data_IF_443816424134
#
_entry.id   IF_443816424134
#
_cell.length_a   1.000
_cell.length_b   1.000
_cell.length_c   1.000
_cell.angle_alpha   90.00
_cell.angle_beta   90.00
_cell.angle_gamma   90.00
#
_symmetry.space_group_name_H-M   'P 1'
#
loop_
_entity.id
_entity.type
_entity.pdbx_description
1 polymer ?
#
# COMPACT_ATOMS: atom_id res chain seq x y z
N UNK A 1 5.96 -9.51 13.32
CA UNK A 1 6.87 -10.11 12.05
C UNK A 1 6.89 -8.74 10.99
N UNK A 2 8.34 -8.05 11.04
CA UNK A 2 8.23 -6.93 9.96
C UNK A 2 9.20 -7.36 9.10
N UNK A 3 9.07 -8.27 8.17
CA UNK A 3 10.07 -8.90 7.02
C UNK A 3 10.86 -7.58 6.44
N UNK A 4 11.91 -7.27 6.87
CA UNK A 4 12.31 -5.79 6.50
C UNK A 4 12.97 -6.08 4.83
N UNK A 5 13.42 -7.34 4.57
CA UNK A 5 13.57 -7.17 2.94
C UNK A 5 12.09 -6.85 2.17
N UNK A 6 11.63 -7.74 2.76
CA UNK A 6 10.10 -7.91 1.64
C UNK A 6 9.34 -6.46 1.34
N UNK A 7 9.05 -6.01 3.20
CA UNK A 7 8.67 -4.35 3.03
C UNK A 7 9.62 -3.67 2.54
N UNK A 8 10.75 -3.30 2.98
CA UNK A 8 11.55 -2.87 1.62
C UNK A 8 11.80 -3.03 0.26
N UNK A 9 11.69 -3.63 0.03
CA UNK A 9 11.31 -4.02 -1.45
C UNK A 9 10.03 -3.30 -2.08
N UNK A 10 8.83 -4.14 -1.58
CA UNK A 10 7.76 -3.21 -1.58
C UNK A 10 7.31 -1.53 -1.44
N UNK A 11 8.42 -1.21 -0.52
CA UNK A 11 8.03 0.52 -0.50
C UNK A 11 9.45 1.25 -1.36
N UNK A 12 10.28 0.21 -1.95
CA UNK A 12 11.43 0.80 -3.28
C UNK A 12 10.63 0.67 -3.97
N UNK A 13 9.54 -0.11 -4.96
CA UNK A 13 8.43 -0.05 -5.85
C UNK A 13 7.58 1.03 -5.42
N UNK A 14 7.32 1.30 -4.46
CA UNK A 14 5.46 2.43 -4.47
C UNK A 14 6.33 3.63 -4.49
N UNK A 15 8.09 3.76 -3.82
CA UNK A 15 8.47 5.17 -3.86
C UNK A 15 8.79 5.74 -4.91
N UNK A 16 9.04 4.60 -5.80
CA UNK A 16 9.97 4.88 -6.94
C UNK A 16 9.05 5.13 -8.01
N UNK A 17 8.05 4.48 -8.21
CA UNK A 17 6.38 4.88 -8.73
C UNK A 17 6.17 6.22 -8.67
N UNK A 18 6.01 6.47 -7.52
CA UNK A 18 5.60 7.67 -7.35
C UNK A 18 6.38 8.99 -7.60
N UNK A 19 7.59 8.79 -7.11
CA UNK A 19 8.64 9.27 -7.87
C UNK A 19 8.40 9.91 -9.32
N UNK A 20 8.89 8.78 -10.13
CA UNK A 20 8.80 8.38 -11.51
C UNK A 20 7.20 9.22 -12.12
N UNK A 21 6.41 9.24 -11.78
CA UNK A 21 5.11 9.81 -12.02
C UNK A 21 4.90 11.28 -11.30
N UNK A 22 4.95 11.72 -10.30
CA UNK A 22 5.81 13.18 -9.98
C UNK A 22 5.92 13.86 -10.95
N UNK A 23 7.82 13.38 -10.82
CA UNK A 23 8.74 13.90 -12.24
C UNK A 23 8.20 14.14 -13.41
N UNK A 24 7.72 12.97 -13.74
CA UNK A 24 7.09 13.36 -15.47
C UNK A 24 5.96 14.11 -15.15
N UNK A 25 4.76 14.34 -14.55
CA UNK A 25 3.76 15.47 -14.59
C UNK A 25 4.71 16.62 -14.53
N UNK A 26 5.66 16.92 -13.53
CA UNK A 26 6.37 18.02 -13.12
C UNK A 26 7.28 18.81 -14.18
N UNK A 27 7.62 17.49 -15.08
CA UNK A 27 8.27 18.15 -16.61
C UNK A 27 7.30 18.71 -17.50
N UNK A 28 6.02 18.11 -18.04
CA UNK A 28 4.95 18.19 -18.41
C UNK A 28 4.47 19.15 -18.54
N UNK A 29 4.46 19.96 -17.29
CA UNK A 29 4.03 21.48 -16.97
C UNK A 29 2.40 21.37 -16.91
N UNK A 30 1.52 19.67 -16.73
CA UNK A 30 0.68 19.48 -16.68
C UNK A 30 -0.48 20.27 -15.84
N UNK A 31 0.51 20.72 -14.41
CA UNK A 31 0.23 21.31 -13.33
C UNK A 31 0.27 22.94 -14.07
N UNK A 32 -0.86 23.21 -14.11
CA UNK A 32 -1.11 24.87 -14.10
C UNK A 32 -1.07 25.72 -12.81
N UNK A 33 0.74 24.89 -11.90
CA UNK A 33 1.04 25.90 -10.81
C UNK A 33 0.85 27.29 -11.60
N UNK A 34 0.19 28.31 -10.73
CA UNK A 34 0.33 30.06 -10.33
C UNK A 34 2.25 30.29 -10.58
N UNK A 35 2.36 29.44 -10.63
CA UNK A 35 4.43 30.18 -9.90
C UNK A 35 4.99 29.93 -11.22
N UNK A 36 5.68 30.75 -12.32
CA UNK A 36 5.90 30.72 -13.26
C UNK A 36 6.95 29.66 -13.25
N UNK A 37 7.00 28.83 -14.08
CA UNK A 37 8.38 27.52 -14.36
C UNK A 37 9.77 27.70 -14.49
N UNK A 38 10.15 29.30 -14.87
CA UNK A 38 11.27 30.17 -15.12
C UNK A 38 12.27 29.63 -13.26
N UNK A 39 11.27 29.02 -11.81
CA UNK A 39 12.00 29.40 -10.72
C UNK A 39 12.24 27.55 -10.62
N UNK A 40 11.72 26.59 -11.38
CA UNK A 40 11.62 25.59 -11.24
C UNK A 40 13.04 24.50 -11.72
N UNK A 41 13.97 25.14 -12.24
CA UNK A 41 15.61 24.46 -13.17
C UNK A 41 16.54 24.00 -11.48
N UNK A 42 15.83 22.76 -10.97
CA UNK A 42 16.64 22.66 -9.73
C UNK A 42 17.23 21.68 -11.17
N UNK A 43 18.52 21.09 -11.05
CA UNK A 43 18.78 20.53 -11.79
C UNK A 43 18.89 19.05 -11.71
N UNK A 44 18.15 18.21 -12.58
CA UNK A 44 18.08 16.83 -12.60
C UNK A 44 18.48 15.96 -11.88
N UNK A 45 19.95 16.04 -11.45
CA UNK A 45 20.48 15.04 -10.65
C UNK A 45 19.84 15.39 -8.40
N UNK A 46 19.61 16.94 -8.36
CA UNK A 46 18.94 17.31 -6.87
C UNK A 46 17.90 16.21 -6.83
N UNK A 47 16.98 16.04 -7.76
CA UNK A 47 15.77 15.39 -7.65
C UNK A 47 15.65 13.80 -7.04
N UNK A 48 16.46 13.06 -8.02
CA UNK A 48 16.94 11.74 -7.10
C UNK A 48 17.16 11.88 -6.14
N UNK A 49 18.31 12.70 -5.32
CA UNK A 49 18.40 12.67 -3.80
C UNK A 49 17.09 12.56 -3.30
N UNK A 50 16.18 13.08 -3.44
CA UNK A 50 14.89 12.88 -2.72
C UNK A 50 13.78 11.53 -2.53
N UNK A 51 14.67 10.83 -3.50
CA UNK A 51 13.98 9.26 -2.89
C UNK A 51 14.71 8.50 -1.78
N UNK A 52 15.81 9.12 -1.26
CA UNK A 52 16.34 8.64 -0.01
C UNK A 52 15.03 9.01 1.17
N UNK A 53 14.82 10.35 1.12
CA UNK A 53 13.94 10.62 2.51
C UNK A 53 12.78 10.20 1.70
N UNK A 54 12.17 10.29 0.76
CA UNK A 54 11.04 9.56 0.52
C UNK A 54 10.86 8.27 1.22
N UNK A 55 12.01 7.30 0.75
CA UNK A 55 12.04 5.93 0.94
C UNK A 55 12.10 5.57 2.70
N UNK A 56 12.70 6.00 3.33
CA UNK A 56 12.75 6.54 4.70
C UNK A 56 11.03 6.94 5.07
N UNK A 57 10.42 7.56 4.60
CA UNK A 57 9.41 8.18 5.36
C UNK A 57 8.36 7.04 5.49
N UNK A 58 8.70 6.64 4.08
CA UNK A 58 7.55 5.59 3.44
C UNK A 58 7.66 4.23 4.36
N UNK A 59 8.65 4.11 4.73
CA UNK A 59 9.29 2.62 5.50
C UNK A 59 8.88 3.13 6.96
N UNK A 60 9.31 4.19 7.42
CA UNK A 60 8.98 4.28 8.66
C UNK A 60 7.63 4.48 9.01
N UNK A 61 6.77 5.03 8.15
CA UNK A 61 5.16 4.67 7.87
C UNK A 61 4.55 3.18 7.90
N UNK A 62 5.20 2.24 7.30
CA UNK A 62 4.59 0.82 7.37
C UNK A 62 5.18 0.28 8.57
N UNK A 63 6.23 1.16 9.29
CA UNK A 63 7.07 0.07 10.65
C UNK A 63 6.15 0.78 11.75
N UNK A 64 5.52 2.39 11.76
CA UNK A 64 4.23 2.62 12.46
C UNK A 64 2.93 1.94 12.53
N UNK A 65 2.23 1.88 11.50
CA UNK A 65 1.41 0.89 10.95
C UNK A 65 1.22 -0.75 11.81
N UNK A 66 2.91 -1.18 11.33
CA UNK A 66 3.14 -2.71 11.75
C UNK A 66 3.01 -2.50 13.48
N UNK A 67 3.64 -1.21 13.72
CA UNK A 67 4.10 -1.11 15.63
C UNK A 67 2.18 -1.30 16.18
N UNK A 68 1.40 -0.36 15.96
CA UNK A 68 0.16 0.18 16.06
C UNK A 68 -0.74 -1.09 16.18
N UNK A 69 -0.69 -2.55 14.72
CA UNK A 69 -1.15 -3.46 15.05
C UNK A 69 -0.87 -4.04 16.02
N UNK A 70 0.51 -4.25 16.64
CA UNK A 70 0.91 -4.96 18.02
C UNK A 70 0.08 -4.99 19.15
N UNK A 71 0.12 -3.40 19.11
CA UNK A 71 -0.61 -2.89 20.10
C UNK A 71 -2.21 -3.28 19.94
N UNK A 72 -3.22 -2.83 18.84
CA UNK A 72 -4.35 -3.50 18.39
C UNK A 72 -4.61 -5.09 18.75
N UNK A 73 -4.34 -5.57 18.56
CA UNK A 73 -4.01 -7.22 18.38
C UNK A 73 -3.56 -7.92 19.37
N UNK A 74 -3.15 -7.55 20.33
CA UNK A 74 -2.32 -7.64 22.05
C UNK A 74 -2.98 -8.55 22.38
N UNK A 75 -4.33 -8.46 22.27
CA UNK A 75 -4.59 -9.51 23.57
C UNK A 75 -5.41 -10.78 22.54
N UNK A 76 -5.67 -10.43 21.41
CA UNK A 76 -6.23 -11.26 20.82
C UNK A 76 -5.22 -12.47 20.24
N UNK A 77 -4.04 -11.97 20.44
CA UNK A 77 -2.82 -12.82 19.87
C UNK A 77 -2.41 -13.10 21.54
N UNK A 78 -2.55 -12.62 22.68
CA UNK A 78 -2.02 -13.46 23.85
C UNK A 78 -2.87 -14.72 23.71
N UNK A 79 -4.24 -14.73 23.24
CA UNK A 79 -4.85 -15.68 23.50
C UNK A 79 -5.11 -16.67 22.52
N UNK A 80 -4.58 -16.43 21.13
CA UNK A 80 -4.83 -17.47 20.41
C UNK A 80 -3.09 -17.96 19.74
N UNK A 81 -2.66 -17.14 19.53
CA UNK A 81 -1.25 -16.82 18.76
C UNK A 81 0.01 -16.86 20.21
N UNK A 82 0.06 -17.67 20.81
CA UNK A 82 0.90 -17.27 22.30
C UNK A 82 2.24 -17.13 21.54
N UNK A 83 2.80 -17.78 20.51
CA UNK A 83 4.25 -18.02 19.73
C UNK A 83 4.64 -16.53 19.36
N UNK A 84 3.55 -15.72 19.55
CA UNK A 84 4.14 -14.45 18.57
C UNK A 84 5.35 -13.91 19.26
N UNK A 85 6.39 -12.73 19.02
CA UNK A 85 7.21 -12.14 20.04
C UNK A 85 6.96 -11.41 20.98
N UNK A 86 5.69 -10.51 20.74
CA UNK A 86 5.12 -9.63 21.78
C UNK A 86 4.52 -10.39 22.85
N UNK A 87 3.56 -11.14 22.85
CA UNK A 87 2.68 -12.09 23.69
C UNK A 87 4.01 -12.64 24.73
N UNK A 88 4.50 -12.94 23.91
CA UNK A 88 6.00 -14.56 24.42
C UNK A 88 6.76 -13.41 25.29
N UNK A 89 6.81 -12.36 25.23
CA UNK A 89 7.68 -11.17 25.78
C UNK A 89 9.03 -10.77 25.42
N UNK A 90 9.25 -11.18 24.40
CA UNK A 90 10.94 -10.85 23.34
C UNK A 90 11.23 -9.65 23.51
N UNK A 91 10.02 -8.77 23.06
CA UNK A 91 9.51 -7.22 23.00
C UNK A 91 8.62 -7.01 23.55
N UNK A 92 8.70 -5.98 24.41
CA UNK A 92 7.83 -5.17 25.08
C UNK A 92 6.98 -4.00 24.45
N UNK A 93 5.79 -3.88 24.88
CA UNK A 93 4.94 -2.55 24.45
C UNK A 93 5.26 -1.70 24.31
N UNK A 94 6.34 -2.00 25.55
CA UNK A 94 7.05 -0.13 25.87
C UNK A 94 8.25 0.05 25.07
N UNK A 95 8.66 -0.63 24.51
CA UNK A 95 9.71 -0.29 23.34
C UNK A 95 9.23 -0.25 22.18
N UNK A 96 8.34 -0.52 21.74
CA UNK A 96 7.47 -0.39 20.73
C UNK A 96 6.61 1.16 20.64
N UNK A 97 6.29 1.53 22.11
CA UNK A 97 6.07 2.70 22.14
C UNK A 97 6.86 3.57 21.91
N UNK A 98 7.67 3.23 22.37
CA UNK A 98 9.21 4.48 22.31
C UNK A 98 10.33 3.98 20.72
N UNK A 99 9.78 2.61 19.96
CA UNK A 99 10.04 3.37 18.59
C UNK A 99 8.85 3.96 17.83
N UNK A 100 8.13 3.86 18.19
CA UNK A 100 6.62 5.06 17.54
C UNK A 100 7.07 6.18 17.74
N UNK A 101 7.51 6.13 19.04
CA UNK A 101 7.49 7.84 19.10
C UNK A 101 8.74 8.21 17.84
N UNK A 102 9.96 7.63 18.28
CA UNK A 102 11.63 7.98 16.99
C UNK A 102 10.89 7.56 15.41
N UNK A 103 10.18 6.94 15.04
CA UNK A 103 9.49 7.11 13.82
C UNK A 103 8.85 8.15 13.61
N UNK A 104 7.49 8.87 14.47
CA UNK A 104 6.69 10.03 14.23
C UNK A 104 8.00 11.27 14.28
N UNK A 105 8.98 11.17 15.37
CA UNK A 105 10.12 12.53 15.57
C UNK A 105 11.21 12.49 13.80
N UNK A 106 11.45 11.10 13.44
CA UNK A 106 12.25 11.59 12.22
C UNK A 106 11.20 11.65 11.37
N UNK A 107 10.21 11.34 10.98
CA UNK A 107 9.33 11.36 9.87
C UNK A 107 8.81 12.81 10.01
N UNK A 108 8.70 13.65 10.96
CA UNK A 108 8.48 15.11 10.58
C UNK A 108 9.98 15.67 10.30
N UNK A 109 10.85 15.21 11.24
CA UNK A 109 11.85 16.00 10.70
C UNK A 109 12.51 15.83 9.36
N UNK A 110 12.30 14.78 8.74
CA UNK A 110 12.68 14.42 7.16
C UNK A 110 11.16 15.49 6.26
N UNK A 111 10.31 15.43 7.04
CA UNK A 111 9.17 16.66 5.93
C UNK A 111 9.48 17.80 6.42
N UNK A 112 10.11 17.99 7.37
CA UNK A 112 10.51 19.51 7.01
C UNK A 112 11.97 20.04 6.26
N UNK A 113 12.28 19.42 6.55
CA UNK A 113 13.78 19.53 5.81
C UNK A 113 13.93 18.77 4.58
N UNK A 114 12.97 18.16 4.17
CA UNK A 114 13.50 17.09 2.45
C UNK A 114 12.01 17.74 1.79
N UNK A 115 11.13 18.06 2.10
CA UNK A 115 10.12 18.08 1.31
C UNK A 115 10.45 18.80 0.36
N UNK A 116 9.61 19.45 -1.24
CA UNK A 116 9.49 20.59 -1.68
C UNK A 116 9.43 21.91 -0.85
N UNK A 117 10.10 22.96 -0.89
CA UNK A 117 10.09 23.91 -0.36
C UNK A 117 8.54 24.81 -0.51
N UNK A 118 7.94 24.91 -1.44
CA UNK A 118 6.95 25.62 -2.07
C UNK A 118 5.77 24.39 -1.28
N UNK A 119 5.78 23.37 -1.02
CA UNK A 119 5.06 22.61 -0.78
C UNK A 119 4.96 22.19 0.87
N UNK A 120 5.59 22.72 1.36
CA UNK A 120 6.64 22.10 2.71
C UNK A 120 5.32 21.95 3.74
N UNK A 121 3.94 23.35 3.73
CA UNK A 121 3.26 23.31 4.51
C UNK A 121 1.95 22.19 4.78
N UNK A 122 1.68 21.75 3.09
CA UNK A 122 1.32 20.73 2.62
C UNK A 122 1.49 19.45 2.70
N UNK A 123 2.77 19.09 3.10
CA UNK A 123 3.40 17.92 2.73
C UNK A 123 3.36 18.07 4.66
N UNK A 124 3.68 18.82 5.89
CA UNK A 124 3.06 18.76 7.11
C UNK A 124 1.74 18.22 7.20
N UNK A 125 0.95 19.14 6.33
CA UNK A 125 -0.65 18.61 6.74
C UNK A 125 -0.89 16.90 6.35
N UNK A 126 -0.35 16.82 5.05
CA UNK A 126 -0.88 15.81 4.14
C UNK A 126 -0.35 14.42 5.44
N UNK A 127 1.21 14.95 6.08
CA UNK A 127 1.28 14.11 6.93
C UNK A 127 0.55 13.71 8.26
N UNK A 128 0.18 15.09 8.86
CA UNK A 128 -0.82 15.28 9.90
C UNK A 128 -2.26 14.17 9.20
N UNK A 129 -2.90 14.17 8.31
CA UNK A 129 -3.67 13.41 7.74
C UNK A 129 -3.73 11.77 8.15
N UNK A 130 -2.39 11.76 7.22
CA UNK A 130 -2.20 10.09 7.68
C UNK A 130 -2.03 9.55 8.80
N UNK A 131 -1.59 10.41 9.76
CA UNK A 131 -1.44 9.90 11.28
C UNK A 131 -2.58 9.98 11.70
N UNK A 132 -3.15 10.86 11.35
CA UNK A 132 -4.78 10.80 12.44
C UNK A 132 -5.14 9.93 11.93
N UNK A 133 -5.42 9.12 10.30
CA UNK A 133 -6.30 8.42 10.05
C UNK A 133 -6.04 6.98 10.10
N UNK A 134 -4.36 6.59 10.65
CA UNK A 134 -3.84 5.88 11.13
C UNK A 134 -4.11 5.34 12.49
N UNK A 135 -4.28 6.25 13.43
CA UNK A 135 -4.73 6.52 15.12
C UNK A 135 -6.38 6.30 14.82
N UNK A 136 -7.30 6.47 13.94
CA UNK A 136 -8.74 6.16 13.76
C UNK A 136 -8.50 4.53 13.29
N UNK A 137 -8.00 4.53 12.26
CA UNK A 137 -7.50 2.61 11.87
C UNK A 137 -7.56 2.29 12.84
N UNK A 138 -6.42 2.09 14.35
CA UNK A 138 -6.13 1.65 14.62
C UNK A 138 -7.07 1.65 16.28
N UNK A 139 -8.32 2.65 15.88
CA UNK A 139 -9.13 2.08 17.00
C UNK A 139 -10.75 1.95 16.63
N UNK A 140 -10.16 0.77 15.44
CA UNK A 140 -11.65 1.26 14.97
C UNK A 140 -13.07 1.65 14.26
N UNK A 141 -12.49 2.93 13.78
CA UNK A 141 -13.20 4.32 13.91
C UNK A 141 -14.19 3.99 14.69
N UNK A 142 -13.77 3.65 15.74
CA UNK A 142 -14.79 3.80 17.25
C UNK A 142 -16.42 2.71 16.67
N UNK A 143 -16.14 2.13 15.59
CA UNK A 143 -17.20 1.14 15.19
C UNK A 143 -17.00 -0.26 14.68
N UNK A 144 -16.21 -0.77 16.50
CA UNK A 144 -15.61 -2.10 16.06
C UNK A 144 -17.05 -3.08 15.74
N UNK A 145 -17.68 -2.87 16.35
CA UNK A 145 -18.84 -4.18 16.45
C UNK A 145 -19.48 -3.70 14.81
N UNK A 146 -19.70 -2.62 14.33
CA UNK A 146 -20.33 -2.88 12.67
C UNK A 146 -19.35 -3.25 11.75
N UNK A 147 -18.24 -2.88 12.10
CA UNK A 147 -16.56 -3.34 11.42
C UNK A 147 -16.73 -4.87 11.35
N UNK A 148 -16.70 -5.44 12.46
CA UNK A 148 -16.44 -6.82 12.28
C UNK A 148 -17.57 -7.66 11.81
N UNK A 149 -19.25 -7.10 11.75
CA UNK A 149 -20.39 -7.61 10.71
C UNK A 149 -19.54 -7.39 9.10
N UNK A 150 -19.29 -6.02 8.57
CA UNK A 150 -19.11 -6.26 7.54
C UNK A 150 -17.80 -6.03 7.05
N UNK A 151 -17.21 -7.29 6.44
CA UNK A 151 -15.78 -7.70 6.18
C UNK A 151 -15.02 -6.20 4.94
N UNK A 152 -15.76 -6.16 4.07
CA UNK A 152 -15.41 -5.35 3.02
C UNK A 152 -15.59 -3.77 3.12
N UNK A 153 -16.32 -3.54 4.08
CA UNK A 153 -16.38 -2.54 4.53
C UNK A 153 -15.09 -2.00 5.50
N UNK A 154 -14.63 -3.14 6.75
CA UNK A 154 -13.09 -3.06 7.45
C UNK A 154 -12.31 -2.96 6.26
N UNK A 155 -11.99 -3.75 4.84
CA UNK A 155 -10.96 -3.59 4.37
C UNK A 155 -10.79 -2.40 3.47
N UNK A 156 -12.67 -1.91 2.86
CA UNK A 156 -12.26 -0.38 2.10
C UNK A 156 -11.77 0.55 3.31
N UNK A 157 -11.89 0.64 4.42
CA UNK A 157 -11.26 1.58 5.53
C UNK A 157 -9.85 1.68 5.60
N UNK A 158 -9.40 0.08 6.08
CA UNK A 158 -8.00 -0.33 6.22
C UNK A 158 -7.28 0.32 5.13
N UNK A 159 -7.30 -0.19 3.70
CA UNK A 159 -6.57 0.07 3.15
C UNK A 159 -6.52 1.74 2.14
N UNK A 160 -7.13 2.46 3.08
CA UNK A 160 -7.28 3.94 1.97
C UNK A 160 -5.72 4.39 3.13
N UNK A 161 -4.80 3.59 3.83
CA UNK A 161 -3.63 4.21 3.96
C UNK A 161 -2.86 4.52 3.02
N UNK A 162 -2.66 3.78 2.04
CA UNK A 162 -2.04 3.42 1.17
C UNK A 162 -1.86 5.20 -0.23
N UNK A 163 -3.08 4.84 -0.06
CA UNK A 163 -3.53 6.54 -1.63
C UNK A 163 -3.21 7.52 -0.10
N UNK A 164 -3.47 7.25 0.94
CA UNK A 164 -2.85 9.05 1.81
C UNK A 164 -1.31 8.66 1.86
N UNK A 165 -0.87 7.88 1.55
CA UNK A 165 0.59 7.73 1.77
C UNK A 165 1.20 8.15 0.57
N UNK A 166 0.89 7.95 -0.70
CA UNK A 166 1.03 8.14 -2.06
C UNK A 166 0.77 10.01 -2.57
N UNK A 167 -0.42 10.13 -1.41
CA UNK A 167 -0.65 11.73 -1.88
C UNK A 167 0.13 12.20 -0.76
N UNK A 168 0.53 12.10 0.17
CA UNK A 168 1.28 12.48 0.96
C UNK A 168 3.14 12.71 0.31
N UNK A 169 3.49 11.45 0.03
CA UNK A 169 4.80 10.94 -1.06
C UNK A 169 5.26 12.10 -1.90
N UNK A 170 3.94 12.14 -2.93
CA UNK A 170 4.19 13.17 -3.98
C UNK A 170 4.60 14.66 -3.71
N UNK A 171 4.04 15.35 -2.68
CA UNK A 171 4.30 16.23 -1.94
C UNK A 171 5.75 16.42 -2.08
N UNK A 172 6.98 15.81 -1.77
CA UNK A 172 8.07 15.92 -1.84
C UNK A 172 8.57 16.81 -3.14
N UNK A 173 7.80 16.39 -4.15
CA UNK A 173 8.57 16.52 -5.81
C UNK A 173 7.33 17.68 -6.60
N UNK A 174 6.00 16.72 -6.42
CA UNK A 174 4.84 17.76 -7.20
C UNK A 174 3.46 17.42 -6.57
N UNK A 175 3.18 17.50 -6.16
CA UNK A 175 1.54 17.22 -5.43
C UNK A 175 0.36 16.92 -6.68
N UNK A 176 0.51 15.43 -7.35
CA UNK A 176 -0.01 15.10 -8.42
C UNK A 176 -0.77 13.57 -8.04
N UNK A 177 -0.78 13.08 -7.11
CA UNK A 177 -1.02 12.01 -7.05
C UNK A 177 -2.24 11.61 -7.38
N UNK A 178 -3.03 11.61 -7.70
CA UNK A 178 -4.57 11.55 -7.71
C UNK A 178 -4.92 9.86 -8.81
N UNK A 179 -4.24 9.75 -9.60
CA UNK A 179 -4.58 8.39 -10.22
C UNK A 179 -3.75 7.23 -9.93
N UNK A 180 -2.23 7.86 -9.67
CA UNK A 180 -1.39 6.74 -8.86
C UNK A 180 -2.38 6.31 -7.52
N UNK A 181 -3.19 7.19 -6.39
CA UNK A 181 -3.39 7.09 -5.45
C UNK A 181 -4.73 6.04 -5.18
N UNK A 182 -5.24 6.47 -6.58
CA UNK A 182 -6.49 5.59 -6.84
C UNK A 182 -6.03 4.21 -6.95
N UNK A 183 -5.10 4.15 -8.01
CA UNK A 183 -4.15 2.54 -8.32
C UNK A 183 -3.47 1.77 -7.49
N UNK A 184 -2.92 2.75 -6.22
CA UNK A 184 -2.53 2.03 -4.98
C UNK A 184 -3.79 1.53 -3.95
N UNK A 185 -4.54 2.45 -4.28
CA UNK A 185 -5.65 1.81 -3.22
C UNK A 185 -6.07 0.11 -3.57
N UNK A 186 -6.28 -0.11 -4.98
CA UNK A 186 -7.06 -1.05 -5.69
C UNK A 186 -6.04 -2.50 -5.66
N UNK A 187 -4.44 -1.62 -5.53
CA UNK A 187 -3.21 -2.77 -5.10
C UNK A 187 -3.55 -3.29 -4.17
N UNK A 188 -3.47 -2.27 -2.77
CA UNK A 188 -3.65 -2.40 -1.23
C UNK A 188 -4.89 -3.91 -1.15
N UNK A 189 -6.05 -3.02 -1.80
CA UNK A 189 -7.32 -4.40 -2.05
C UNK A 189 -7.03 -5.74 -2.72
N UNK A 190 -6.02 -5.72 -3.26
CA UNK A 190 -5.75 -7.24 -4.01
C UNK A 190 -4.61 -7.75 -3.83
N UNK A 191 -3.63 -7.16 -2.55
CA UNK A 191 -2.69 -8.12 -1.53
C UNK A 191 -3.21 -8.31 -0.73
N UNK A 192 -3.89 -7.57 0.29
CA UNK A 192 -4.94 -7.93 1.23
C UNK A 192 -5.96 -9.31 1.16
N UNK A 193 -7.11 -9.53 -0.10
CA UNK A 193 -7.25 -10.47 -0.90
C UNK A 193 -6.73 -11.59 -1.26
N UNK A 194 -5.61 -11.32 -1.71
CA UNK A 194 -4.80 -12.61 -2.01
C UNK A 194 -3.77 -13.35 -0.89
N UNK A 195 -3.54 -12.54 0.03
CA UNK A 195 -2.93 -12.33 1.34
C UNK A 195 -4.15 -14.25 2.28
N UNK A 196 -5.09 -13.57 1.90
CA UNK A 196 -5.98 -13.90 2.57
C UNK A 196 -6.96 -15.23 1.54
N UNK A 197 -6.82 -15.73 1.19
CA UNK A 197 -7.41 -16.67 -0.15
C UNK A 197 -6.93 -17.77 0.63
N UNK A 198 -7.54 -18.76 1.35
CA UNK A 198 -6.85 -20.03 1.83
C UNK A 198 -8.06 -21.17 1.03
N UNK A 199 -7.03 -22.45 1.21
CA UNK A 199 -8.41 -23.63 1.17
C UNK A 199 -8.85 -24.11 2.18
N UNK A 200 -9.46 -25.10 2.55
CA UNK A 200 -10.52 -25.24 3.80
C UNK A 200 -9.42 -26.26 4.68
N UNK A 201 -8.37 -26.68 4.18
CA UNK A 201 -7.53 -27.71 5.01
C UNK A 201 -6.35 -26.29 5.60
N UNK A 202 -6.37 -25.35 4.82
CA UNK A 202 -5.32 -24.12 5.68
C UNK A 202 -6.36 -23.23 6.04
N UNK A 203 -7.54 -22.83 6.35
CA UNK A 203 -8.40 -22.25 7.45
C UNK A 203 -7.96 -22.49 9.14
N UNK A 204 -7.52 -21.16 9.50
CA UNK A 204 -7.17 -21.48 10.92
C UNK A 204 -8.40 -20.90 12.13
N UNK A 205 -8.62 -21.91 12.80
CA UNK A 205 -9.46 -21.05 14.11
C UNK A 205 -9.44 -19.76 14.28
N UNK A 206 -10.43 -18.85 14.42
CA UNK A 206 -10.21 -17.40 14.39
C UNK A 206 -9.48 -16.44 14.15
N UNK A 207 -9.12 -17.02 12.37
CA UNK A 207 -8.81 -16.21 11.73
C UNK A 207 -9.78 -15.53 10.28
N UNK A 208 -10.70 -14.74 9.92
CA UNK A 208 -11.64 -14.85 9.05
C UNK A 208 -10.85 -14.77 7.69
N UNK A 209 -10.70 -15.82 7.13
CA UNK A 209 -10.77 -15.24 5.42
C UNK A 209 -11.42 -14.82 4.60
N UNK A 210 -11.35 -14.41 3.66
CA UNK A 210 -12.47 -14.35 2.66
C UNK A 210 -12.88 -15.67 2.03
N UNK A 211 -11.72 -16.36 1.89
CA UNK A 211 -12.47 -17.57 1.23
C UNK A 211 -13.54 -18.31 2.40
N UNK A 212 -13.16 -18.28 3.51
CA UNK A 212 -14.25 -18.58 4.74
C UNK A 212 -15.49 -18.07 5.11
N UNK A 213 -15.78 -16.79 4.58
CA UNK A 213 -16.83 -15.59 4.73
C UNK A 213 -17.56 -16.14 3.78
N UNK A 214 -16.72 -15.62 2.47
CA UNK A 214 -17.76 -15.17 1.56
C UNK A 214 -17.90 -16.42 0.33
N UNK A 215 -17.05 -17.63 0.75
CA UNK A 215 -16.54 -18.87 -0.26
C UNK A 215 -15.84 -18.76 -1.51
N UNK A 216 -15.31 -19.51 -1.79
CA UNK A 216 -14.60 -19.51 -3.07
C UNK A 216 -14.66 -18.99 -4.00
N UNK A 217 -15.89 -19.08 -4.54
CA UNK A 217 -16.48 -18.50 -5.56
C UNK A 217 -16.30 -17.10 -5.94
N UNK A 218 -17.10 -16.56 -4.61
CA UNK A 218 -16.79 -14.85 -4.68
C UNK A 218 -15.76 -14.61 -4.57
N UNK A 219 -14.97 -15.22 -3.40
CA UNK A 219 -13.53 -14.37 -3.14
C UNK A 219 -12.66 -14.60 -4.72
N UNK A 220 -12.40 -15.45 -5.50
CA UNK A 220 -12.44 -15.53 -6.62
C UNK A 220 -12.54 -14.26 -7.87
N UNK A 221 -14.24 -14.14 -7.85
CA UNK A 221 -15.03 -12.59 -8.40
C UNK A 221 -14.16 -11.39 -7.88
N UNK A 222 -14.22 -11.59 -6.52
CA UNK A 222 -13.54 -9.92 -5.71
C UNK A 222 -12.49 -9.86 -6.79
N UNK A 223 -11.93 -10.66 -6.58
CA UNK A 223 -9.94 -10.67 -7.30
C UNK A 223 -10.12 -10.53 -8.76
N UNK A 224 -10.73 -10.77 -9.07
CA UNK A 224 -11.14 -10.80 -10.80
C UNK A 224 -11.22 -9.13 -10.98
N UNK A 225 -12.57 -8.92 -10.65
CA UNK A 225 -12.94 -7.40 -10.00
C UNK A 225 -11.99 -6.68 -9.73
N UNK A 226 -11.21 -6.50 -9.02
CA UNK A 226 -10.19 -5.84 -8.03
C UNK A 226 -8.79 -5.26 -9.42
N UNK A 227 -8.22 -6.70 -9.83
CA UNK A 227 -7.53 -6.87 -10.88
C UNK A 227 -8.00 -6.27 -12.30
N UNK A 228 -9.43 -6.22 -12.56
CA UNK A 228 -10.11 -5.58 -13.81
C UNK A 228 -9.72 -4.02 -13.96
N UNK A 229 -10.10 -3.45 -12.61
CA UNK A 229 -10.07 -2.29 -12.43
C UNK A 229 -8.73 -1.68 -12.31
N UNK A 230 -7.73 -2.63 -11.70
CA UNK A 230 -6.51 -1.95 -11.65
C UNK A 230 -6.12 -2.00 -13.39
N UNK A 231 -6.56 -2.91 -14.12
CA UNK A 231 -5.75 -2.83 -15.43
C UNK A 231 -6.86 -1.68 -16.03
N UNK A 232 -7.79 -1.20 -16.08
CA UNK A 232 -8.33 -0.06 -16.58
C UNK A 232 -7.60 1.16 -15.91
N UNK A 233 -7.49 1.33 -14.79
CA UNK A 233 -6.62 2.66 -13.89
C UNK A 233 -5.48 2.67 -14.78
N UNK A 234 -4.43 1.58 -14.80
CA UNK A 234 -3.05 1.72 -15.34
C UNK A 234 -3.31 2.00 -16.93
N UNK A 235 -4.34 1.61 -17.40
CA UNK A 235 -4.57 2.12 -19.06
C UNK A 235 -4.92 3.63 -19.28
N UNK A 236 -5.66 3.98 -18.11
CA UNK A 236 -5.87 5.52 -18.38
C UNK A 236 -4.15 6.19 -18.27
N UNK A 237 -4.01 5.78 -17.21
CA UNK A 237 -1.90 6.32 -17.20
C UNK A 237 -1.57 5.70 -17.60
N UNK A 238 -1.01 4.98 -18.34
CA UNK A 238 -0.38 4.78 -19.60
C UNK A 238 -0.53 4.75 -20.95
N UNK A 239 -1.57 5.44 -21.18
CA UNK A 239 -2.33 5.54 -22.92
C UNK A 239 -2.56 4.32 -23.35
N UNK A 240 -3.79 4.68 -24.37
CA UNK A 240 -4.04 3.80 -25.32
C UNK A 240 -2.79 2.45 -26.01
N UNK A 241 -1.93 3.01 -26.37
CA UNK A 241 -0.60 2.41 -27.21
C UNK A 241 -0.14 1.49 -26.15
N UNK A 242 -0.49 1.45 -24.76
CA UNK A 242 0.16 0.42 -24.27
C UNK A 242 -0.73 -1.15 -23.49
N UNK A 243 -2.36 -0.85 -24.15
CA UNK A 243 -3.23 -1.41 -23.37
C UNK A 243 -3.00 -3.19 -24.14
N UNK A 244 -2.71 -2.96 -25.20
CA UNK A 244 -1.67 -4.64 -25.82
C UNK A 244 -0.98 -5.08 -24.61
N UNK A 245 0.19 -4.91 -24.18
CA UNK A 245 0.47 -5.21 -22.90
C UNK A 245 0.04 -4.99 -21.99
N UNK A 246 -1.08 -4.36 -21.60
CA UNK A 246 -1.36 -4.14 -19.96
C UNK A 246 -2.49 -5.38 -19.91
N UNK A 247 -3.26 -5.64 -20.95
CA UNK A 247 -4.33 -6.91 -21.34
C UNK A 247 -3.65 -7.85 -21.37
N UNK A 248 -2.38 -8.25 -21.77
CA UNK A 248 -2.03 -9.79 -21.93
C UNK A 248 -1.34 -9.73 -20.78
N UNK A 249 -0.51 -8.64 -19.75
CA UNK A 249 -0.77 -8.97 -18.07
C UNK A 249 -1.70 -8.96 -17.50
N UNK A 250 -2.55 -9.02 -17.38
CA UNK A 250 -3.97 -9.43 -16.86
C UNK A 250 -4.87 -10.16 -17.00
N UNK A 251 -4.72 -11.23 -18.36
CA UNK A 251 -4.94 -12.49 -18.48
C UNK A 251 -3.74 -13.20 -18.08
N UNK A 252 -2.78 -13.30 -17.59
CA UNK A 252 -1.50 -13.96 -17.67
C UNK A 252 -1.80 -14.00 -15.68
N UNK A 253 -1.63 -12.61 -15.39
CA UNK A 253 -1.74 -12.75 -13.90
C UNK A 253 -3.44 -13.72 -13.64
N UNK A 254 -4.22 -13.77 -13.91
CA UNK A 254 -5.65 -14.28 -14.09
C UNK A 254 -5.84 -16.05 -13.93
N UNK A 255 -4.42 -16.54 -14.52
CA UNK A 255 -4.72 -17.86 -15.13
C UNK A 255 -4.97 -18.14 -13.76
N UNK A 256 -3.48 -18.53 -12.42
CA UNK A 256 -3.92 -19.25 -11.46
C UNK A 256 -4.68 -18.94 -10.58
N UNK A 257 -5.37 -17.99 -10.73
CA UNK A 257 -6.46 -17.60 -10.10
C UNK A 257 -8.13 -18.32 -10.49
N UNK A 258 -7.85 -18.28 -12.09
CA UNK A 258 -8.60 -19.46 -12.28
C UNK A 258 -8.66 -20.59 -12.19
N UNK A 259 -7.17 -21.22 -12.19
CA UNK A 259 -6.59 -22.61 -11.68
C UNK A 259 -7.04 -22.98 -10.15
N UNK A 260 -6.89 -22.07 -9.12
CA UNK A 260 -7.74 -21.89 -7.81
C UNK A 260 -8.86 -22.24 -7.79
N UNK A 261 -9.89 -21.94 -8.46
CA UNK A 261 -11.23 -21.90 -8.48
C UNK A 261 -11.43 -23.09 -8.90
N UNK A 262 -10.85 -23.88 -9.98
CA UNK A 262 -10.99 -24.92 -10.25
C UNK A 262 -11.02 -26.23 -9.10
N UNK A 263 -9.81 -26.13 -8.82
CA UNK A 263 -8.51 -27.49 -8.12
C UNK A 263 -8.85 -27.29 -6.95
N UNK A 264 -9.07 -25.77 -5.77
CA UNK A 264 -9.19 -25.62 -4.83
C UNK A 264 -8.53 -25.98 -3.86
N UNK A 265 -6.80 -25.91 -4.33
CA UNK A 265 -5.34 -26.66 -3.33
C UNK A 265 -5.11 -25.82 -2.86
N UNK A 266 -3.78 -26.27 -1.73
CA UNK A 266 -2.44 -25.30 -1.01
C UNK A 266 -1.90 -24.80 -2.00
N UNK A 267 -1.30 -25.77 -2.99
CA UNK A 267 -0.63 -25.31 -3.96
C UNK A 267 -1.20 -23.91 -5.04
N UNK A 268 -2.63 -24.34 -5.64
CA UNK A 268 -2.89 -23.50 -5.99
C UNK A 268 -3.36 -21.98 -5.54
N UNK A 269 -3.82 -21.95 -4.18
CA UNK A 269 -3.82 -20.91 -3.70
C UNK A 269 -2.71 -20.27 -3.49
N UNK A 270 -1.11 -20.68 -2.85
CA UNK A 270 -0.25 -20.08 -2.83
C UNK A 270 0.60 -19.15 -4.17
N UNK A 271 -0.59 -20.08 -5.39
CA UNK A 271 0.19 -19.88 -6.68
C UNK A 271 -0.69 -18.77 -7.13
N UNK A 272 -1.79 -18.71 -6.58
CA UNK A 272 -2.86 -17.27 -6.79
C UNK A 272 -2.20 -15.81 -6.10
N UNK A 273 -1.88 -16.46 -4.62
CA UNK A 273 -1.12 -15.01 -4.00
C UNK A 273 0.02 -14.44 -4.64
N UNK A 274 1.29 -15.89 -4.95
CA UNK A 274 2.25 -15.08 -5.96
C UNK A 274 1.74 -14.43 -7.28
N UNK A 275 1.14 -14.93 -7.89
CA UNK A 275 0.57 -14.40 -9.69
C UNK A 275 0.17 -13.05 -9.02
N UNK A 276 -0.63 -12.60 -8.06
CA UNK A 276 -0.87 -10.86 -7.64
C UNK A 276 0.12 -10.29 -6.97
N UNK A 277 1.29 -10.99 -6.42
CA UNK A 277 2.03 -10.20 -5.76
C UNK A 277 2.79 -9.80 -7.43
N UNK A 278 3.36 -10.76 -8.26
CA UNK A 278 3.92 -10.41 -9.06
C UNK A 278 3.62 -9.51 -9.95
N UNK A 279 1.93 -9.98 -10.40
CA UNK A 279 1.31 -8.87 -11.00
C UNK A 279 1.15 -7.14 -10.68
N UNK A 280 1.61 -6.93 -9.44
CA UNK A 280 1.83 -5.74 -8.93
C UNK A 280 2.97 -5.37 -9.21
N UNK A 281 4.03 -6.06 -8.67
CA UNK A 281 5.73 -5.73 -9.37
C UNK A 281 5.44 -5.40 -10.32
N UNK A 282 4.92 -5.75 -11.79
CA UNK A 282 5.42 -5.82 -13.06
C UNK A 282 4.54 -4.25 -13.11
N UNK A 283 2.88 -4.05 -12.42
CA UNK A 283 2.40 -2.82 -12.34
C UNK A 283 2.93 -1.41 -12.15
N UNK A 284 4.14 -1.87 -10.83
CA UNK A 284 4.60 -0.73 -10.76
C UNK A 284 5.56 -0.09 -11.18
N UNK A 285 6.46 -1.45 -12.01
CA UNK A 285 7.47 -1.96 -13.01
C UNK A 285 7.11 -1.13 -14.04
N UNK A 286 5.85 -0.86 -14.67
CA UNK A 286 5.91 -0.34 -16.10
C UNK A 286 5.67 1.35 -15.88
N UNK A 287 4.84 1.41 -14.91
CA UNK A 287 4.75 3.22 -14.58
C UNK A 287 6.03 3.86 -14.53
N UNK A 288 7.20 3.20 -14.45
CA UNK A 288 8.59 3.48 -14.49
C UNK A 288 9.24 4.04 -15.44
N UNK A 289 8.78 2.15 -16.40
CA UNK A 289 9.49 2.59 -17.62
C UNK A 289 8.71 3.23 -18.71
N UNK A 290 7.45 3.04 -19.14
CA UNK A 290 6.14 3.58 -19.45
C UNK A 290 5.66 4.74 -19.31
N UNK A 291 6.02 5.64 -18.61
CA UNK A 291 5.90 7.00 -18.04
C UNK A 291 7.18 7.83 -18.68
#
# INVERSE_FOLDING_TARGET
RFPVLVYGLYVFCIVFATFCYSYYYYNAGILTSPIPTTMYLESTGIQYIKLIPMFLVAFLQFLMVRILDEFKDYEEDCKYRPYRPVPRGLVKLSELKVLLIICAVLQVMITIFFSNSIYNILSFICLMVVWAYILLMNKDFFMKKFLDKHLLINVALDEMVLPLLIIYLSTFICPTGSWLAVMSYIISWIVEVARKIRCKEDEEEGVKTYTAVLGIGKAMVLIFVLETLLMVVQGTILGQKNYIWIVALYILANIPNILFAKKKTKKTAKLAELSANIYIAIVYCSLVILI
#
